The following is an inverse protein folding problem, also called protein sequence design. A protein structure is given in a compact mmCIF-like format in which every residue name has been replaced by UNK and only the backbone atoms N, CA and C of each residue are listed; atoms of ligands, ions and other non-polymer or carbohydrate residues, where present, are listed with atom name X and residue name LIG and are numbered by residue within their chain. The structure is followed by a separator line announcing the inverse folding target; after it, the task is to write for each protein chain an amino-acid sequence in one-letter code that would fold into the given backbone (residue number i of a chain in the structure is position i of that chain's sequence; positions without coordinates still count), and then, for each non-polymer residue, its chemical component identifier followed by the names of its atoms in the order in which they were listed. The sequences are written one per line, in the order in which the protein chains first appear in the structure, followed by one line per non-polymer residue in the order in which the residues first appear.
data_IF_468709807233
#
_entry.id   IF_468709807233
#
_cell.length_a   1.000
_cell.length_b   1.000
_cell.length_c   1.000
_cell.angle_alpha   90.00
_cell.angle_beta   90.00
_cell.angle_gamma   90.00
#
_symmetry.space_group_name_H-M   'P 1'
#
loop_
_entity.id
_entity.type
_entity.pdbx_description
1 polymer ?
#
# COMPACT_ATOMS: atom_id res chain seq x y z
N UNK A 1 66.71 11.99 93.89
CA UNK A 1 66.79 12.02 92.64
C UNK A 1 66.51 13.63 91.78
N UNK A 2 67.44 13.91 91.06
CA UNK A 2 68.20 15.25 90.38
C UNK A 2 66.82 15.19 89.19
N UNK A 3 66.20 16.99 88.90
CA UNK A 3 65.46 17.36 88.26
C UNK A 3 65.90 17.43 86.73
N UNK A 4 66.98 17.27 86.27
CA UNK A 4 67.74 16.87 85.16
C UNK A 4 66.95 15.08 84.67
N UNK A 5 66.67 13.83 85.87
CA UNK A 5 66.23 12.54 85.35
C UNK A 5 64.49 12.80 85.19
N UNK A 6 64.15 13.50 85.52
CA UNK A 6 62.53 13.89 85.51
C UNK A 6 62.05 14.27 84.26
N UNK A 7 63.08 15.60 84.10
CA UNK A 7 62.82 16.69 82.72
C UNK A 7 63.12 15.73 81.48
N UNK A 8 64.10 14.47 81.36
CA UNK A 8 64.55 13.78 80.36
C UNK A 8 63.72 12.74 80.21
N UNK A 9 62.87 11.90 81.23
CA UNK A 9 61.98 11.23 81.00
C UNK A 9 60.67 11.51 80.61
N UNK A 10 60.16 12.75 80.77
CA UNK A 10 59.18 13.62 80.47
C UNK A 10 59.45 13.59 78.58
N UNK A 11 60.64 14.11 78.24
CA UNK A 11 60.70 14.48 76.97
C UNK A 11 60.49 13.26 76.01
N UNK A 12 61.73 12.01 76.94
CA UNK A 12 61.30 10.79 75.96
C UNK A 12 59.83 10.36 75.57
N UNK A 13 59.02 10.41 77.15
CA UNK A 13 57.70 10.28 77.03
C UNK A 13 57.01 10.64 75.55
N UNK A 14 57.00 12.17 75.84
CA UNK A 14 56.57 12.56 74.93
C UNK A 14 57.14 12.38 73.33
N UNK A 15 58.17 12.40 73.16
CA UNK A 15 58.65 12.23 71.74
C UNK A 15 57.91 10.65 71.07
N UNK A 16 57.99 9.65 72.57
CA UNK A 16 57.64 8.18 71.95
C UNK A 16 56.59 8.43 71.88
N UNK A 17 55.54 9.17 72.48
CA UNK A 17 53.87 9.63 71.94
C UNK A 17 53.60 9.94 70.84
N UNK A 18 54.64 11.15 70.28
CA UNK A 18 54.42 11.24 68.87
C UNK A 18 54.86 10.45 67.73
N UNK A 19 56.00 9.63 67.79
CA UNK A 19 56.37 8.14 66.94
C UNK A 19 55.13 7.55 66.93
N UNK A 20 54.58 6.93 68.45
CA UNK A 20 53.34 6.23 67.94
C UNK A 20 52.26 6.71 67.70
N UNK A 21 51.87 7.72 67.40
CA UNK A 21 51.34 8.73 66.87
C UNK A 21 51.16 7.94 65.34
N UNK A 22 52.44 8.91 65.04
CA UNK A 22 53.05 9.11 63.83
C UNK A 22 52.97 7.76 63.04
N UNK A 23 53.35 5.94 63.86
CA UNK A 23 53.41 4.73 62.98
C UNK A 23 51.68 5.08 63.02
N UNK A 24 50.53 4.91 63.74
CA UNK A 24 49.71 4.78 63.49
C UNK A 24 49.21 5.43 62.80
N UNK A 25 48.96 6.91 62.78
CA UNK A 25 48.86 7.46 61.11
C UNK A 25 48.86 6.70 60.59
N UNK A 26 50.70 6.34 59.62
CA UNK A 26 51.15 5.83 58.82
C UNK A 26 50.18 4.77 58.56
N UNK A 27 49.92 3.36 59.36
CA UNK A 27 48.99 2.25 59.22
C UNK A 27 47.46 2.60 58.93
N UNK A 28 47.26 3.32 59.10
CA UNK A 28 45.45 4.07 58.99
C UNK A 28 45.77 4.83 57.18
N UNK A 29 46.31 5.51 56.96
CA UNK A 29 46.59 6.09 55.53
C UNK A 29 47.15 4.59 54.71
N UNK A 30 47.47 4.06 55.35
CA UNK A 30 48.30 2.46 54.24
C UNK A 30 46.93 1.98 53.73
N UNK A 31 45.86 1.20 54.86
CA UNK A 31 44.64 0.50 54.92
C UNK A 31 43.77 1.77 54.02
N UNK A 32 43.30 3.19 54.01
CA UNK A 32 43.05 3.81 53.39
C UNK A 32 43.17 3.64 51.97
N UNK A 33 44.61 3.85 51.42
CA UNK A 33 44.87 3.75 50.25
C UNK A 33 44.42 2.55 49.33
N UNK A 34 44.64 1.67 50.85
CA UNK A 34 44.15 -0.06 49.96
C UNK A 34 42.84 -0.74 49.13
N UNK A 35 42.20 0.27 50.02
CA UNK A 35 40.44 0.68 50.77
C UNK A 35 40.13 0.64 49.16
N UNK A 36 40.73 2.26 48.78
CA UNK A 36 40.12 3.11 47.83
C UNK A 36 40.52 1.97 46.55
N UNK A 37 42.44 1.63 46.68
CA UNK A 37 42.18 0.58 45.10
C UNK A 37 41.29 -0.04 44.76
N UNK A 38 40.70 -0.97 46.32
CA UNK A 38 39.97 -2.26 46.10
C UNK A 38 38.68 -1.80 45.61
N UNK A 39 37.51 -0.44 46.32
CA UNK A 39 37.03 0.46 45.74
C UNK A 39 36.89 0.41 44.55
N UNK A 40 37.93 1.10 43.45
CA UNK A 40 37.67 1.37 42.03
C UNK A 40 37.87 0.31 41.66
N UNK A 41 38.41 -0.98 41.53
CA UNK A 41 38.57 -1.84 41.08
C UNK A 41 37.20 -2.96 41.05
N UNK A 42 36.43 -2.73 42.23
CA UNK A 42 34.98 -3.01 42.02
C UNK A 42 34.15 -2.38 41.41
N UNK A 43 34.38 -1.29 41.16
CA UNK A 43 33.19 -0.30 40.11
C UNK A 43 34.01 -0.43 38.98
N UNK A 44 35.13 -0.55 38.54
CA UNK A 44 35.69 -0.83 37.10
C UNK A 44 34.38 -2.29 36.48
N UNK A 45 34.87 -3.39 37.68
CA UNK A 45 34.43 -4.78 37.38
C UNK A 45 33.03 -4.72 37.30
N UNK A 46 32.33 -3.11 37.77
CA UNK A 46 30.41 -3.37 38.05
C UNK A 46 30.39 -2.57 36.66
N UNK A 47 31.27 -1.87 36.42
CA UNK A 47 31.15 -1.13 35.05
C UNK A 47 30.95 -1.78 33.75
N UNK A 48 32.21 -2.75 33.98
CA UNK A 48 31.98 -3.72 33.03
C UNK A 48 31.12 -4.75 32.64
N UNK A 49 30.54 -5.44 34.05
CA UNK A 49 29.37 -6.39 33.88
C UNK A 49 28.18 -5.31 33.37
N UNK A 50 28.05 -3.96 33.94
CA UNK A 50 27.01 -3.13 33.18
C UNK A 50 26.94 -3.47 31.86
N UNK A 51 28.17 -2.99 31.54
CA UNK A 51 28.48 -2.90 30.14
C UNK A 51 27.74 -4.15 28.99
N UNK A 52 28.73 -5.44 29.17
CA UNK A 52 28.25 -6.52 29.16
C UNK A 52 26.82 -6.83 29.47
N UNK A 53 26.10 -6.83 30.35
CA UNK A 53 24.59 -7.17 30.56
C UNK A 53 23.88 -6.36 29.41
N UNK A 54 24.41 -4.57 29.27
CA UNK A 54 23.79 -3.60 28.49
C UNK A 54 23.72 -4.25 27.01
N UNK A 55 25.05 -4.62 26.81
CA UNK A 55 25.35 -5.85 25.35
C UNK A 55 24.35 -6.56 25.24
N UNK A 56 23.79 -7.73 26.51
CA UNK A 56 22.75 -8.83 26.49
C UNK A 56 21.80 -8.15 26.84
N UNK A 57 21.09 -6.93 27.04
CA UNK A 57 19.49 -6.51 27.52
C UNK A 57 19.09 -6.31 26.21
N UNK A 58 17.53 -6.80 26.26
CA UNK A 58 17.00 -6.45 25.27
C UNK A 58 16.92 -5.27 24.78
N UNK A 59 17.64 -3.76 25.13
CA UNK A 59 17.18 -2.93 23.94
C UNK A 59 17.90 -2.48 23.00
N UNK A 60 19.13 -3.48 22.28
CA UNK A 60 18.70 -3.76 20.88
C UNK A 60 17.99 -4.70 20.50
N UNK A 61 17.49 -5.47 21.07
CA UNK A 61 16.37 -6.53 20.21
C UNK A 61 14.95 -5.44 20.29
N UNK A 62 14.59 -4.47 21.27
CA UNK A 62 13.48 -3.64 21.00
C UNK A 62 13.61 -2.76 19.99
N UNK A 63 14.94 -2.66 19.83
CA UNK A 63 15.24 -1.13 18.80
C UNK A 63 15.05 -1.60 17.74
N UNK A 64 15.68 -2.99 17.32
CA UNK A 64 15.40 -4.15 16.10
C UNK A 64 13.84 -3.99 16.25
N UNK A 65 12.87 -4.66 16.98
CA UNK A 65 11.63 -4.81 17.44
C UNK A 65 10.98 -3.78 16.77
N UNK A 66 11.25 -2.37 17.19
CA UNK A 66 10.85 -1.30 17.17
C UNK A 66 10.93 -0.62 15.36
N UNK A 67 12.31 -1.01 14.90
CA UNK A 67 12.68 -0.84 13.87
C UNK A 67 11.42 -1.36 12.46
N UNK A 68 11.26 -2.51 12.77
CA UNK A 68 10.39 -4.08 11.90
C UNK A 68 9.30 -3.24 12.17
N UNK A 69 8.47 -3.13 13.20
CA UNK A 69 7.33 -2.81 13.77
C UNK A 69 7.00 -1.16 12.51
N UNK A 70 7.92 0.08 12.32
CA UNK A 70 7.62 0.76 11.79
C UNK A 70 8.09 1.00 10.28
N UNK A 71 8.72 0.05 9.55
CA UNK A 71 9.08 -0.91 8.37
C UNK A 71 7.49 -1.29 8.14
N UNK A 72 6.95 -2.09 9.22
CA UNK A 72 5.64 -2.98 8.36
C UNK A 72 4.40 -2.35 8.68
N UNK A 73 4.71 -0.77 9.57
CA UNK A 73 3.57 0.07 9.66
C UNK A 73 3.40 0.89 8.07
N UNK A 74 4.92 1.16 8.08
CA UNK A 74 5.12 2.18 6.59
C UNK A 74 4.25 1.49 5.39
N UNK A 75 4.75 0.00 5.54
CA UNK A 75 4.63 -1.07 4.10
C UNK A 75 2.71 -0.95 3.92
N UNK A 76 2.02 -1.21 5.35
CA UNK A 76 0.74 -1.22 5.56
C UNK A 76 0.03 -0.13 5.18
N UNK A 77 0.99 1.12 5.59
CA UNK A 77 0.25 2.59 4.84
C UNK A 77 0.28 2.23 3.35
N UNK A 78 1.60 2.19 2.72
CA UNK A 78 2.11 1.86 1.46
C UNK A 78 0.49 1.00 0.86
N UNK A 79 0.26 0.12 1.18
CA UNK A 79 -0.87 -1.38 0.57
C UNK A 79 -2.33 -0.66 0.81
N UNK A 80 -2.51 0.10 1.49
CA UNK A 80 -3.90 0.19 2.31
C UNK A 80 -4.00 2.05 1.10
N UNK A 81 -3.46 2.85 1.08
CA UNK A 81 -3.20 3.45 -0.11
C UNK A 81 -2.81 3.25 -1.71
N UNK A 82 -2.27 2.49 -1.85
CA UNK A 82 -2.29 1.71 -3.12
C UNK A 82 -3.58 0.83 -3.60
N UNK A 83 -4.32 0.30 -2.17
CA UNK A 83 -5.81 -0.50 -2.18
C UNK A 83 -6.73 0.90 -2.99
N UNK A 84 -6.50 1.89 -2.17
CA UNK A 84 -7.27 2.71 -1.64
C UNK A 84 -7.24 3.95 -3.48
N UNK A 85 -6.18 3.92 -4.35
CA UNK A 85 -6.35 4.48 -5.50
C UNK A 85 -6.68 3.68 -6.77
N UNK A 86 -6.14 2.04 -6.21
CA UNK A 86 -6.72 1.09 -7.21
C UNK A 86 -8.56 0.65 -7.09
N UNK A 87 -9.00 1.10 -5.94
CA UNK A 87 -10.02 0.84 -5.47
C UNK A 87 -11.31 2.32 -6.48
N UNK A 88 -10.24 3.25 -6.72
CA UNK A 88 -10.64 4.76 -7.40
C UNK A 88 -10.92 4.38 -8.72
N UNK A 89 -9.28 4.20 -9.10
CA UNK A 89 -9.50 3.75 -10.16
C UNK A 89 -10.42 2.73 -10.94
N UNK A 90 -11.05 1.56 -10.31
CA UNK A 90 -11.67 0.44 -10.70
C UNK A 90 -13.09 1.34 -11.02
N UNK A 91 -13.13 2.37 -9.54
CA UNK A 91 -14.29 2.74 -9.49
C UNK A 91 -14.63 3.64 -11.06
N UNK A 92 -13.88 4.17 -11.26
CA UNK A 92 -13.55 5.26 -12.57
C UNK A 92 -13.95 4.44 -13.75
N UNK A 93 -13.15 3.26 -13.96
CA UNK A 93 -13.51 2.52 -15.26
C UNK A 93 -14.96 1.73 -15.31
N UNK A 94 -15.28 1.12 -14.34
CA UNK A 94 -16.58 1.01 -13.98
C UNK A 94 -17.53 2.31 -14.48
N UNK A 95 -17.51 3.09 -14.08
CA UNK A 95 -18.15 4.46 -14.83
C UNK A 95 -18.18 4.45 -16.04
N UNK A 96 -16.56 4.40 -16.79
CA UNK A 96 -16.31 5.14 -18.08
C UNK A 96 -17.22 3.73 -19.21
N UNK A 97 -17.34 2.23 -18.25
CA UNK A 97 -17.90 1.73 -19.10
C UNK A 97 -19.16 1.30 -19.07
N UNK A 98 -20.02 1.70 -18.08
CA UNK A 98 -21.53 2.41 -18.01
C UNK A 98 -21.56 3.48 -19.51
N UNK A 99 -20.39 4.28 -19.08
CA UNK A 99 -21.01 5.78 -20.12
C UNK A 99 -21.13 4.77 -21.81
N UNK A 100 -20.07 3.84 -22.01
CA UNK A 100 -20.13 3.76 -22.95
C UNK A 100 -21.05 2.35 -23.46
N UNK A 101 -21.32 1.77 -22.08
CA UNK A 101 -22.49 0.78 -22.41
C UNK A 101 -23.85 1.50 -23.01
N UNK A 102 -24.14 2.64 -21.87
CA UNK A 102 -24.99 3.50 -22.42
C UNK A 102 -25.10 4.63 -23.85
N UNK A 103 -23.94 4.78 -24.54
CA UNK A 103 -23.75 5.36 -25.88
C UNK A 103 -23.86 4.00 -26.87
N UNK A 104 -23.49 2.77 -26.85
CA UNK A 104 -23.85 1.36 -27.86
C UNK A 104 -25.68 1.46 -27.55
N UNK A 105 -26.01 1.27 -26.15
CA UNK A 105 -27.47 0.99 -26.21
C UNK A 105 -28.32 2.02 -27.45
N UNK A 106 -28.04 3.35 -26.85
CA UNK A 106 -28.45 4.50 -27.92
C UNK A 106 -27.68 4.39 -29.32
N UNK A 107 -26.81 4.12 -29.81
CA UNK A 107 -26.11 3.74 -30.96
C UNK A 107 -27.10 2.56 -31.86
N UNK A 108 -27.61 1.86 -31.10
CA UNK A 108 -28.30 0.57 -31.18
C UNK A 108 -29.57 0.63 -31.85
N UNK A 109 -30.42 1.34 -30.94
CA UNK A 109 -31.77 2.12 -30.82
C UNK A 109 -31.41 2.73 -32.16
N UNK A 110 -30.75 3.72 -32.35
CA UNK A 110 -30.72 4.72 -33.37
C UNK A 110 -31.18 3.49 -35.11
N UNK A 111 -29.88 3.06 -34.73
CA UNK A 111 -29.59 1.58 -35.98
C UNK A 111 -30.64 1.03 -36.44
N UNK A 112 -31.73 0.58 -35.24
CA UNK A 112 -32.42 -0.23 -35.47
C UNK A 112 -33.94 0.60 -36.14
N UNK A 113 -34.04 1.85 -35.39
CA UNK A 113 -34.58 2.88 -35.92
C UNK A 113 -34.65 3.63 -37.58
N UNK A 114 -33.14 3.12 -38.22
CA UNK A 114 -32.98 3.34 -38.97
C UNK A 114 -32.63 2.41 -40.37
N UNK A 115 -33.71 1.32 -40.40
CA UNK A 115 -34.37 0.38 -41.42
C UNK A 115 -32.70 -0.23 -42.10
N UNK A 116 -32.07 0.11 -41.42
CA UNK A 116 -30.58 -0.67 -41.80
C UNK A 116 -30.17 -1.71 -41.07
N UNK A 117 -31.00 -2.54 -40.56
CA UNK A 117 -31.22 -4.18 -39.75
C UNK A 117 -32.10 -4.68 -39.99
N UNK A 118 -32.34 -6.27 -40.78
CA UNK A 118 -33.20 -6.91 -40.66
C UNK A 118 -34.08 -6.76 -39.46
N UNK A 119 -35.78 -6.60 -39.51
CA UNK A 119 -36.35 -6.25 -38.22
C UNK A 119 -36.59 -7.76 -37.81
N UNK A 120 -36.21 -9.00 -38.27
CA UNK A 120 -36.55 -10.19 -37.80
C UNK A 120 -35.46 -11.33 -37.28
N UNK A 121 -34.04 -10.81 -38.06
CA UNK A 121 -32.99 -11.06 -37.40
C UNK A 121 -31.74 -10.34 -37.17
N UNK A 122 -32.00 -8.98 -36.82
CA UNK A 122 -30.77 -8.40 -36.72
C UNK A 122 -29.85 -8.27 -38.07
N UNK A 123 -29.89 -8.79 -39.33
CA UNK A 123 -28.82 -8.60 -40.26
C UNK A 123 -28.68 -7.30 -41.05
N UNK A 124 -27.52 -7.27 -41.45
CA UNK A 124 -27.40 -5.63 -42.11
C UNK A 124 -28.04 -5.32 -43.02
N UNK A 125 -28.04 -4.31 -44.16
CA UNK A 125 -28.43 -3.87 -45.28
C UNK A 125 -27.58 -4.71 -46.33
N UNK A 126 -28.32 -5.10 -46.80
CA UNK A 126 -27.45 -5.45 -48.38
C UNK A 126 -27.32 -4.34 -49.27
N UNK A 127 -28.39 -3.63 -49.82
CA UNK A 127 -28.88 -3.02 -50.69
C UNK A 127 -30.51 -2.52 -50.82
N UNK A 128 -30.17 -1.44 -51.72
CA UNK A 128 -31.78 -0.71 -52.04
C UNK A 128 -31.41 -0.48 -53.36
N UNK A 129 -32.96 -1.26 -53.98
CA UNK A 129 -33.02 -1.15 -55.65
C UNK A 129 -34.38 0.03 -55.95
N UNK A 130 -34.56 1.00 -56.57
CA UNK A 130 -35.90 1.38 -56.93
C UNK A 130 -36.16 0.77 -58.43
N UNK A 131 -37.35 0.46 -58.16
CA UNK A 131 -38.27 -0.40 -59.55
C UNK A 131 -39.25 0.02 -59.54
N UNK A 132 -39.29 0.45 -60.92
CA UNK A 132 -40.41 1.81 -61.82
C UNK A 132 -41.75 0.39 -62.03
N UNK A 133 -42.80 0.23 -61.21
CA UNK A 133 -43.46 -0.82 -61.46
C UNK A 133 -45.16 0.57 -62.45
N UNK A 134 -45.53 0.14 -63.91
CA UNK A 134 -46.58 0.17 -64.74
C UNK A 134 -47.93 -0.46 -64.33
N UNK A 135 -48.99 0.39 -64.14
CA UNK A 135 -50.02 -0.01 -63.58
C UNK A 135 -51.55 0.84 -63.91
N UNK A 136 -52.19 0.75 -64.79
CA UNK A 136 -53.42 0.86 -64.93
C UNK A 136 -54.07 0.54 -66.51
N UNK A 137 -55.45 0.40 -66.93
CA UNK A 137 -56.37 -0.14 -67.69
C UNK A 137 -55.54 0.15 -69.23
N UNK A 138 -54.76 1.24 -69.05
CA UNK A 138 -54.30 1.59 -70.24
C UNK A 138 -52.57 1.62 -70.16
N UNK A 139 -52.07 1.33 -69.04
CA UNK A 139 -50.56 1.02 -68.73
C UNK A 139 -49.95 2.65 -68.84
N UNK A 140 -50.44 3.40 -68.19
CA UNK A 140 -50.39 4.99 -68.00
C UNK A 140 -49.88 5.98 -66.53
N UNK A 141 -50.27 4.81 -65.60
CA UNK A 141 -49.60 4.90 -64.51
C UNK A 141 -48.04 4.46 -63.94
N UNK A 142 -47.33 5.39 -63.57
CA UNK A 142 -46.00 5.05 -63.22
C UNK A 142 -45.81 4.85 -61.72
N UNK A 143 -45.39 3.92 -60.98
CA UNK A 143 -44.91 3.97 -59.47
C UNK A 143 -43.83 3.89 -58.87
N UNK A 144 -42.69 4.49 -58.50
CA UNK A 144 -41.47 3.73 -58.15
C UNK A 144 -41.44 2.93 -56.37
N UNK A 145 -41.25 1.97 -56.99
CA UNK A 145 -41.09 1.45 -55.10
C UNK A 145 -39.78 0.94 -55.03
N UNK A 146 -39.29 1.32 -53.59
CA UNK A 146 -37.72 1.37 -53.22
C UNK A 146 -38.01 -0.46 -52.56
N UNK A 147 -37.83 -1.13 -52.89
CA UNK A 147 -37.04 -2.33 -52.60
C UNK A 147 -35.81 -2.70 -51.67
N UNK A 148 -35.78 -3.10 -50.08
CA UNK A 148 -34.70 -2.99 -49.29
C UNK A 148 -34.59 -4.21 -48.92
N UNK A 149 -33.12 -4.65 -49.35
CA UNK A 149 -33.43 -6.18 -49.23
C UNK A 149 -31.95 -6.32 -48.36
N UNK A 150 -32.00 -7.41 -47.40
CA UNK A 150 -31.45 -7.35 -46.15
C UNK A 150 -30.14 -8.52 -46.38
N UNK A 151 -29.21 -9.02 -45.87
CA UNK A 151 -27.85 -10.10 -45.85
C UNK A 151 -28.66 -11.72 -45.97
N UNK A 152 -29.68 -11.87 -45.09
CA UNK A 152 -29.80 -12.93 -44.43
C UNK A 152 -30.97 -13.25 -45.39
N UNK A 153 -31.41 -12.70 -46.50
CA UNK A 153 -32.49 -12.97 -47.85
C UNK A 153 -33.52 -12.08 -48.10
N UNK A 154 -34.08 -11.46 -46.41
CA UNK A 154 -34.98 -10.93 -46.45
C UNK A 154 -35.19 -9.59 -47.18
N UNK A 155 -36.35 -9.58 -47.77
CA UNK A 155 -36.87 -8.31 -48.79
C UNK A 155 -37.92 -7.58 -48.34
N UNK A 156 -38.32 -6.43 -48.45
CA UNK A 156 -39.46 -5.38 -47.92
C UNK A 156 -39.63 -4.53 -49.04
N UNK A 157 -40.89 -4.44 -49.30
CA UNK A 157 -41.00 -3.04 -50.60
C UNK A 157 -41.69 -1.67 -49.39
N UNK A 158 -41.20 -0.69 -49.96
CA UNK A 158 -41.79 0.61 -49.39
C UNK A 158 -43.07 0.37 -49.19
N UNK A 159 -44.08 -0.14 -49.55
CA UNK A 159 -45.18 -0.74 -49.09
C UNK A 159 -46.01 -1.14 -48.24
N UNK A 160 -44.44 -1.98 -47.05
CA UNK A 160 -44.72 -2.63 -46.33
C UNK A 160 -45.15 -4.10 -46.67
N UNK A 161 -44.70 -4.47 -47.72
CA UNK A 161 -45.06 -5.51 -48.13
C UNK A 161 -43.92 -6.53 -48.25
N UNK A 162 -43.67 -7.76 -47.63
CA UNK A 162 -42.62 -8.89 -47.53
C UNK A 162 -42.72 -9.56 -49.11
N UNK A 163 -41.51 -9.18 -50.15
CA UNK A 163 -41.20 -9.73 -50.90
C UNK A 163 -40.47 -11.81 -50.26
N UNK A 164 -39.67 -11.19 -49.89
CA UNK A 164 -38.89 -12.56 -49.51
C UNK A 164 -38.52 -12.90 -48.20
N UNK A 165 -38.48 -14.11 -47.63
CA UNK A 165 -38.60 -14.41 -46.31
C UNK A 165 -37.13 -14.54 -45.49
N UNK A 166 -36.90 -14.33 -44.04
CA UNK A 166 -35.80 -14.33 -43.40
C UNK A 166 -35.15 -15.71 -43.42
N UNK A 167 -33.84 -16.07 -44.41
CA UNK A 167 -33.86 -17.17 -44.09
C UNK A 167 -33.35 -17.52 -42.69
N UNK A 168 -32.98 -17.14 -41.64
CA UNK A 168 -32.98 -17.44 -39.93
C UNK A 168 -34.07 -17.87 -39.48
N UNK A 169 -34.98 -17.63 -40.16
CA UNK A 169 -36.67 -17.83 -39.19
C UNK A 169 -37.13 -19.25 -39.97
N UNK A 170 -36.12 -20.15 -41.12
CA UNK A 170 -36.24 -21.36 -41.44
C UNK A 170 -35.85 -22.57 -40.71
N UNK A 171 -35.22 -22.20 -39.46
CA UNK A 171 -34.91 -23.21 -38.67
C UNK A 171 -35.53 -23.43 -37.36
#
# INVERSE_FOLDING_TARGET
MTTEVIFYTQVVSITGFIITLFVLYRVLVQQKDAVIQLLKERLVDKDEQIAALKAQTPDVLVSILNDRIKVTQDEIGRLKDDGGIHQKEINLKEDELRGIQDKLTALSDLVRESDLMCPKCGDPLAGRESHTIYGGADGEQEADILITTYQCGFSIADDGKELSRCQHQAS
#
